data_IF_968372451709
#
_entry.id   IF_968372451709
#
_cell.length_a   1.000
_cell.length_b   1.000
_cell.length_c   1.000
_cell.angle_alpha   90.00
_cell.angle_beta   90.00
_cell.angle_gamma   90.00
#
_symmetry.space_group_name_H-M   'P 1'
#
loop_
_entity.id
_entity.type
_entity.pdbx_description
1 polymer ?
#
# COMPACT_ATOMS: atom_id res chain seq x y z
N UNK A 1 -1.10 -16.24 -9.09
CA UNK A 1 -0.16 -16.34 -7.41
C UNK A 1 -0.66 -17.81 -7.09
N UNK A 2 -1.17 -18.57 -7.17
CA UNK A 2 -0.65 -20.04 -7.60
C UNK A 2 0.13 -20.88 -8.33
N UNK A 3 -0.29 -20.45 -9.27
CA UNK A 3 -0.06 -21.25 -10.63
C UNK A 3 2.23 -21.08 -10.08
N UNK A 4 2.56 -19.79 -9.75
CA UNK A 4 3.67 -19.70 -9.37
C UNK A 4 4.13 -20.47 -8.62
N UNK A 5 3.61 -20.82 -7.43
CA UNK A 5 3.51 -21.55 -6.12
C UNK A 5 3.80 -23.18 -6.82
N UNK A 6 2.60 -23.37 -7.25
CA UNK A 6 2.46 -24.47 -8.13
C UNK A 6 3.97 -24.97 -9.15
N UNK A 7 4.36 -24.40 -10.04
CA UNK A 7 5.40 -24.50 -10.82
C UNK A 7 7.05 -24.45 -9.73
N UNK A 8 6.63 -23.78 -8.34
CA UNK A 8 7.94 -23.75 -8.14
C UNK A 8 7.78 -25.26 -6.68
N UNK A 9 6.96 -25.47 -6.54
CA UNK A 9 6.67 -27.36 -5.98
C UNK A 9 6.99 -28.18 -6.59
N UNK A 10 6.27 -28.10 -8.20
CA UNK A 10 7.19 -29.19 -9.19
C UNK A 10 7.98 -29.00 -9.29
N UNK A 11 9.40 -27.70 -9.00
CA UNK A 11 10.62 -27.71 -9.29
C UNK A 11 11.12 -28.38 -7.77
N UNK A 12 10.71 -28.05 -6.94
CA UNK A 12 11.25 -28.73 -5.50
C UNK A 12 10.94 -30.46 -5.96
N UNK A 13 10.03 -30.93 -6.58
CA UNK A 13 9.81 -32.51 -6.24
C UNK A 13 10.61 -33.49 -7.39
N UNK A 14 11.62 -32.51 -8.33
CA UNK A 14 12.19 -33.49 -9.42
C UNK A 14 13.73 -33.42 -8.89
N UNK A 15 13.71 -34.30 -7.79
CA UNK A 15 15.17 -34.77 -7.30
C UNK A 15 16.38 -35.05 -8.51
N UNK A 16 16.16 -35.25 -9.58
CA UNK A 16 16.86 -35.99 -10.85
C UNK A 16 18.19 -34.27 -11.48
N UNK A 17 17.93 -32.85 -11.12
CA UNK A 17 17.98 -31.82 -11.08
C UNK A 17 18.89 -31.51 -10.19
N UNK A 18 18.58 -31.47 -9.22
CA UNK A 18 18.94 -31.08 -7.62
C UNK A 18 20.34 -31.18 -7.77
N UNK A 19 21.34 -32.16 -7.85
CA UNK A 19 22.47 -32.95 -7.44
C UNK A 19 23.04 -32.56 -8.51
N UNK A 20 22.41 -31.70 -9.62
CA UNK A 20 23.49 -31.18 -10.94
C UNK A 20 24.30 -29.59 -10.67
N UNK A 21 23.65 -28.68 -9.58
CA UNK A 21 23.68 -27.86 -9.10
C UNK A 21 25.03 -27.66 -8.42
N UNK A 22 25.49 -28.37 -7.89
CA UNK A 22 26.78 -28.49 -6.59
C UNK A 22 27.66 -28.47 -8.17
N UNK A 23 27.70 -27.19 -8.32
CA UNK A 23 29.04 -27.14 -9.22
C UNK A 23 30.42 -27.04 -8.85
N UNK A 24 30.66 -26.83 -7.71
CA UNK A 24 31.91 -26.96 -7.11
C UNK A 24 32.55 -28.33 -7.41
N UNK A 25 32.17 -29.86 -7.53
CA UNK A 25 32.33 -31.13 -7.35
C UNK A 25 32.68 -31.13 -9.10
N UNK A 26 31.53 -30.48 -10.04
CA UNK A 26 31.66 -30.55 -11.35
C UNK A 26 33.10 -29.68 -12.03
N UNK A 27 33.06 -28.61 -11.52
CA UNK A 27 34.56 -27.97 -11.71
C UNK A 27 35.96 -29.10 -11.02
N UNK A 28 36.06 -29.67 -10.03
CA UNK A 28 37.30 -30.22 -9.96
C UNK A 28 37.30 -31.45 -10.21
N UNK A 29 35.95 -32.07 -11.48
CA UNK A 29 36.06 -33.08 -12.50
C UNK A 29 36.69 -32.37 -13.57
N UNK A 30 36.33 -31.19 -13.93
CA UNK A 30 36.09 -30.89 -14.91
C UNK A 30 37.95 -29.96 -15.61
N UNK A 31 38.48 -30.26 -14.52
CA UNK A 31 39.76 -29.23 -14.23
C UNK A 31 41.10 -30.89 -14.38
N UNK A 32 40.97 -31.88 -14.35
CA UNK A 32 41.64 -32.95 -15.05
C UNK A 32 42.23 -32.94 -16.10
N UNK A 33 43.19 -32.72 -16.64
CA UNK A 33 43.59 -32.16 -18.10
C UNK A 33 43.95 -33.25 -18.83
N UNK A 34 42.66 -33.38 -19.68
CA UNK A 34 43.51 -34.15 -21.14
C UNK A 34 44.20 -33.06 -21.88
N UNK A 35 45.78 -33.38 -22.28
CA UNK A 35 46.41 -33.10 -23.40
C UNK A 35 47.31 -34.19 -23.35
N UNK A 36 48.08 -34.33 -24.86
CA UNK A 36 48.35 -35.03 -25.25
C UNK A 36 49.97 -35.21 -25.29
N UNK A 37 51.10 -35.91 -24.85
CA UNK A 37 52.11 -36.22 -25.54
C UNK A 37 53.45 -36.94 -24.98
N UNK A 38 53.57 -38.11 -25.27
CA UNK A 38 55.40 -38.65 -24.84
C UNK A 38 55.61 -38.96 -23.46
N UNK A 39 56.15 -40.25 -23.52
CA UNK A 39 57.44 -40.87 -22.62
C UNK A 39 58.09 -40.16 -22.83
N UNK A 40 59.16 -40.13 -21.48
CA UNK A 40 59.73 -41.03 -20.96
C UNK A 40 59.55 -41.26 -19.24
N UNK A 41 59.45 -42.19 -18.46
CA UNK A 41 60.21 -43.00 -17.12
C UNK A 41 60.91 -42.68 -16.45
N UNK A 42 60.85 -42.67 -15.82
CA UNK A 42 61.44 -42.91 -14.47
C UNK A 42 60.95 -43.44 -13.34
N UNK A 43 61.31 -44.65 -12.62
CA UNK A 43 61.40 -45.26 -11.62
C UNK A 43 62.68 -45.02 -10.45
N UNK A 44 62.57 -45.39 -9.63
CA UNK A 44 63.17 -45.95 -8.52
C UNK A 44 62.59 -47.00 -8.15
N UNK A 45 63.08 -48.12 -8.10
CA UNK A 45 62.51 -49.65 -7.38
C UNK A 45 62.41 -49.68 -5.98
N UNK A 46 61.22 -50.19 -5.79
CA UNK A 46 61.15 -52.07 -4.87
C UNK A 46 61.46 -51.92 -3.48
N UNK A 47 60.85 -52.66 -2.30
CA UNK A 47 60.24 -54.16 -3.41
C UNK A 47 58.72 -54.54 -2.60
N UNK A 48 58.30 -55.35 -3.30
CA UNK A 48 57.31 -56.65 -3.22
C UNK A 48 56.84 -57.16 -1.77
N UNK A 49 55.51 -57.22 -1.78
CA UNK A 49 55.21 -58.11 -1.06
C UNK A 49 53.28 -58.46 -1.50
N UNK A 50 53.21 -59.63 -2.62
CA UNK A 50 51.81 -59.63 -3.35
C UNK A 50 50.46 -60.08 -2.19
N UNK A 51 49.93 -59.83 -2.57
CA UNK A 51 48.18 -60.32 -2.98
C UNK A 51 47.44 -60.02 -3.82
N UNK A 52 46.89 -60.68 -4.30
CA UNK A 52 45.78 -61.10 -5.56
C UNK A 52 44.41 -60.52 -5.12
N UNK A 53 43.66 -59.51 -5.74
CA UNK A 53 42.56 -59.83 -6.27
C UNK A 53 41.51 -59.86 -4.52
N UNK A 54 40.97 -58.44 -4.01
CA UNK A 54 39.23 -58.78 -3.87
C UNK A 54 38.58 -57.20 -4.07
N UNK A 55 38.15 -57.30 -5.62
CA UNK A 55 37.41 -56.41 -5.76
C UNK A 55 36.00 -56.65 -5.06
N UNK A 56 35.91 -55.78 -4.03
CA UNK A 56 34.68 -56.03 -3.11
C UNK A 56 34.25 -54.20 -3.10
N UNK A 57 33.17 -54.10 -3.77
CA UNK A 57 32.61 -52.97 -3.33
C UNK A 57 32.97 -51.75 -3.01
N UNK A 58 33.58 -50.75 -4.25
CA UNK A 58 32.54 -49.03 -4.20
C UNK A 58 31.66 -48.90 -4.64
N UNK A 59 30.67 -49.29 -4.55
CA UNK A 59 29.36 -49.06 -5.04
C UNK A 59 28.16 -48.08 -3.68
N UNK A 60 28.78 -47.75 -1.97
CA UNK A 60 28.00 -47.50 -1.16
C UNK A 60 28.80 -46.08 -0.88
N UNK A 61 29.52 -45.58 -0.89
CA UNK A 61 30.29 -44.42 -0.27
C UNK A 61 29.95 -43.10 -1.16
N UNK A 62 29.48 -43.19 -2.46
CA UNK A 62 28.82 -42.68 -3.39
C UNK A 62 27.84 -41.82 -3.00
N UNK A 63 26.80 -42.69 -3.24
CA UNK A 63 25.23 -42.37 -2.94
C UNK A 63 25.09 -41.71 -1.26
N UNK A 64 25.96 -42.19 -0.62
CA UNK A 64 25.58 -41.44 0.81
C UNK A 64 26.12 -40.13 1.22
N UNK A 65 26.68 -39.33 -0.16
CA UNK A 65 27.76 -38.06 0.10
C UNK A 65 26.25 -37.44 -0.56
N UNK A 66 26.15 -38.09 -1.55
CA UNK A 66 25.25 -37.30 -2.62
C UNK A 66 23.69 -36.86 -1.98
N UNK A 67 23.48 -38.19 -1.50
CA UNK A 67 21.79 -38.08 -0.28
C UNK A 67 22.46 -36.81 0.31
N UNK A 68 23.57 -36.77 1.37
CA UNK A 68 23.95 -35.52 2.51
C UNK A 68 23.86 -34.54 1.58
N UNK A 69 24.17 -34.34 0.75
CA UNK A 69 24.39 -33.15 -0.15
C UNK A 69 23.05 -32.14 -0.62
N UNK A 70 22.19 -33.00 -0.99
CA UNK A 70 21.05 -33.02 -1.13
C UNK A 70 20.28 -32.59 -0.03
N UNK A 71 20.09 -33.40 0.66
CA UNK A 71 19.95 -32.66 2.03
C UNK A 71 20.01 -31.64 2.52
N UNK A 72 21.07 -31.42 2.61
CA UNK A 72 21.95 -29.77 2.85
C UNK A 72 21.15 -28.94 2.12
N UNK A 73 21.06 -29.39 0.63
CA UNK A 73 20.38 -27.44 -0.07
C UNK A 73 18.56 -27.97 0.14
N UNK A 74 18.06 -28.61 0.47
CA UNK A 74 16.72 -28.58 0.96
C UNK A 74 16.53 -28.37 1.98
N UNK A 75 17.16 -28.86 3.35
CA UNK A 75 17.21 -27.48 4.38
C UNK A 75 17.42 -26.18 3.94
N UNK A 76 18.18 -25.58 3.29
CA UNK A 76 18.23 -24.40 3.16
C UNK A 76 17.31 -23.33 1.84
N UNK A 77 16.77 -24.22 0.99
CA UNK A 77 15.66 -23.75 0.18
C UNK A 77 14.74 -23.80 0.71
N UNK A 78 14.05 -24.76 1.72
CA UNK A 78 13.20 -24.93 2.50
C UNK A 78 13.00 -23.49 3.56
N UNK A 79 13.90 -23.31 4.18
CA UNK A 79 14.15 -21.98 5.08
C UNK A 79 14.48 -20.77 4.23
N UNK A 80 14.49 -20.73 3.17
CA UNK A 80 14.46 -19.41 1.52
C UNK A 80 13.05 -19.36 1.24
N UNK A 81 12.14 -20.47 1.29
CA UNK A 81 10.56 -20.40 1.09
C UNK A 81 9.71 -20.02 2.11
N UNK A 82 10.10 -20.34 3.15
CA UNK A 82 9.72 -19.71 4.89
C UNK A 82 9.93 -18.43 5.27
N UNK A 83 11.44 -18.05 4.38
CA UNK A 83 11.68 -16.82 4.45
C UNK A 83 10.60 -15.91 3.53
N UNK A 84 10.79 -16.80 2.60
CA UNK A 84 9.93 -15.94 0.85
C UNK A 84 8.50 -15.57 1.76
N UNK A 85 7.86 -16.56 2.17
CA UNK A 85 6.32 -16.80 2.66
C UNK A 85 6.03 -15.78 3.80
N UNK A 86 6.97 -15.40 4.84
CA UNK A 86 7.01 -14.87 5.83
C UNK A 86 6.93 -13.42 5.20
N UNK A 87 7.97 -12.91 4.45
CA UNK A 87 8.21 -11.97 4.07
C UNK A 87 6.74 -11.48 3.25
N UNK A 88 5.75 -12.14 2.37
CA UNK A 88 4.94 -12.08 2.16
C UNK A 88 3.29 -11.68 2.57
N UNK A 89 3.49 -12.35 3.69
CA UNK A 89 2.36 -11.90 4.53
C UNK A 89 2.53 -10.62 5.06
N UNK A 90 3.82 -10.15 5.35
CA UNK A 90 4.11 -8.99 5.85
C UNK A 90 4.05 -7.78 4.73
N UNK A 91 3.81 -8.14 3.49
CA UNK A 91 4.28 -7.29 2.32
C UNK A 91 2.45 -7.22 2.44
N UNK A 92 1.49 -8.31 2.38
CA UNK A 92 0.43 -8.56 2.49
C UNK A 92 -0.36 -7.25 3.35
N UNK A 93 0.10 -7.76 4.47
CA UNK A 93 -0.19 -6.64 5.57
C UNK A 93 0.22 -5.35 5.63
N UNK A 94 1.04 -4.57 5.03
CA UNK A 94 1.49 -3.35 4.80
C UNK A 94 0.60 -3.27 3.67
N UNK A 95 0.66 -3.86 2.63
CA UNK A 95 -0.36 -3.48 1.67
C UNK A 95 -1.93 -2.83 2.18
N UNK A 96 -2.35 -4.00 2.82
CA UNK A 96 -3.57 -3.77 4.08
C UNK A 96 -3.67 -2.25 4.65
N UNK A 97 -2.66 -1.93 5.41
CA UNK A 97 -2.69 -0.79 6.36
C UNK A 97 -2.79 0.44 5.46
N UNK A 98 -2.00 0.48 4.30
CA UNK A 98 -1.71 1.47 2.77
C UNK A 98 -3.00 1.77 2.33
N UNK A 99 -3.88 0.74 2.43
CA UNK A 99 -4.78 0.50 1.61
C UNK A 99 -5.90 1.32 2.76
N UNK A 100 -5.99 1.04 3.85
CA UNK A 100 -6.86 1.43 5.45
C UNK A 100 -5.97 2.88 5.52
N UNK A 101 -5.10 3.28 5.16
CA UNK A 101 -4.43 4.81 5.27
C UNK A 101 -5.04 5.45 3.85
N UNK A 102 -5.31 5.46 2.83
CA UNK A 102 -6.13 5.58 1.44
C UNK A 102 -7.31 5.58 1.79
N UNK A 103 -8.60 5.31 2.45
CA UNK A 103 -9.38 5.30 2.68
C UNK A 103 -10.07 6.14 3.86
N UNK A 104 -8.88 5.97 4.93
CA UNK A 104 -8.76 7.08 6.35
C UNK A 104 -8.49 8.84 5.24
N UNK A 105 -7.64 8.92 4.80
CA UNK A 105 -7.34 9.97 3.51
C UNK A 105 -8.54 10.12 2.89
N UNK A 106 -9.43 9.91 2.71
CA UNK A 106 -10.48 9.89 1.62
C UNK A 106 -11.33 10.19 2.39
N UNK A 107 -11.79 9.34 3.43
CA UNK A 107 -12.70 9.97 4.28
C UNK A 107 -12.69 11.67 4.40
N UNK A 108 -11.34 11.89 5.10
CA UNK A 108 -11.02 12.57 6.06
C UNK A 108 -11.17 14.13 4.97
N UNK A 109 -10.85 13.83 3.85
CA UNK A 109 -10.43 14.94 2.79
C UNK A 109 -11.98 15.19 2.38
N UNK A 110 -12.97 14.25 2.09
CA UNK A 110 -14.36 14.59 1.88
C UNK A 110 -15.18 14.91 3.14
N UNK A 111 -14.85 14.74 4.60
CA UNK A 111 -15.18 15.41 5.78
C UNK A 111 -14.80 17.22 5.77
N UNK A 112 -13.27 17.59 4.96
CA UNK A 112 -12.54 18.70 5.02
C UNK A 112 -13.43 19.82 4.18
N UNK A 113 -13.85 18.74 2.88
CA UNK A 113 -14.52 19.28 1.70
C UNK A 113 -16.51 19.58 1.93
N UNK A 114 -16.54 18.89 2.54
CA UNK A 114 -18.01 19.12 3.04
C UNK A 114 -18.19 20.16 4.60
N UNK A 115 -17.21 20.26 5.04
CA UNK A 115 -17.13 21.80 5.90
C UNK A 115 -16.63 22.83 4.89
N UNK A 116 -16.10 22.95 4.08
CA UNK A 116 -15.24 23.71 3.27
C UNK A 116 -17.16 24.89 2.61
N UNK A 117 -17.70 23.74 2.05
CA UNK A 117 -18.72 23.75 1.37
C UNK A 117 -19.97 24.39 2.22
N UNK A 118 -20.22 23.89 2.94
CA UNK A 118 -20.71 24.27 4.26
C UNK A 118 -20.70 25.84 4.88
N UNK A 119 -19.48 25.94 4.83
CA UNK A 119 -18.41 27.81 5.59
C UNK A 119 -18.92 28.70 4.07
N UNK A 120 -18.95 28.09 3.07
CA UNK A 120 -18.94 29.08 1.90
C UNK A 120 -20.31 29.37 1.67
N UNK A 121 -21.31 28.31 1.88
CA UNK A 121 -22.42 28.66 1.90
C UNK A 121 -23.30 29.47 3.15
N UNK A 122 -23.10 29.41 4.21
CA UNK A 122 -22.94 30.16 5.30
C UNK A 122 -22.59 31.77 4.85
N UNK A 123 -21.54 31.80 4.69
CA UNK A 123 -20.96 33.39 4.58
C UNK A 123 -21.85 33.80 3.28
N UNK A 124 -22.02 32.92 2.19
CA UNK A 124 -22.84 32.92 0.87
C UNK A 124 -24.60 33.88 1.35
N UNK A 125 -24.91 33.22 2.21
CA UNK A 125 -26.68 33.17 2.26
C UNK A 125 -26.31 34.91 3.49
N UNK A 126 -25.16 35.08 4.33
CA UNK A 126 -24.83 35.98 4.96
C UNK A 126 -24.63 37.16 4.23
N UNK A 127 -24.06 37.10 3.56
CA UNK A 127 -23.82 38.27 2.58
C UNK A 127 -25.49 38.54 1.92
N UNK A 128 -25.77 37.52 1.31
CA UNK A 128 -27.38 37.72 0.41
C UNK A 128 -28.19 38.70 1.38
N UNK A 129 -27.96 37.76 2.91
CA UNK A 129 -29.23 39.13 3.60
C UNK A 129 -29.02 40.37 3.86
N UNK A 130 -27.23 40.43 4.21
CA UNK A 130 -27.15 41.81 4.46
C UNK A 130 -27.28 42.87 3.11
N UNK A 131 -26.88 42.48 2.12
CA UNK A 131 -27.26 42.96 0.98
C UNK A 131 -28.62 43.37 0.84
N UNK A 132 -30.28 42.54 0.98
CA UNK A 132 -31.19 43.04 0.91
C UNK A 132 -31.17 44.41 2.14
N UNK A 133 -30.41 44.03 3.15
CA UNK A 133 -30.99 44.86 4.65
C UNK A 133 -29.86 46.19 4.19
N UNK A 134 -29.52 46.29 3.35
CA UNK A 134 -28.04 47.93 2.76
C UNK A 134 -29.01 48.41 1.66
N UNK A 135 -29.76 47.48 1.41
CA UNK A 135 -30.73 47.97 0.24
C UNK A 135 -31.92 48.85 0.56
N UNK A 136 -32.79 48.49 1.79
CA UNK A 136 -33.50 49.14 2.39
C UNK A 136 -33.07 49.83 2.98
N UNK A 137 -31.80 49.72 3.78
CA UNK A 137 -31.43 51.00 4.46
C UNK A 137 -30.39 52.06 3.48
N UNK A 138 -30.40 51.99 2.21
CA UNK A 138 -30.06 52.91 1.30
C UNK A 138 -31.38 53.76 0.84
N UNK A 139 -32.77 52.57 0.55
CA UNK A 139 -33.39 53.51 -0.19
C UNK A 139 -34.02 54.41 0.87
N UNK A 140 -34.28 54.08 2.34
CA UNK A 140 -34.40 54.74 3.13
C UNK A 140 -33.57 56.06 3.64
N UNK A 141 -32.28 56.14 3.61
CA UNK A 141 -30.95 57.08 3.80
C UNK A 141 -31.32 58.11 2.51
N UNK A 142 -31.76 57.90 1.77
CA UNK A 142 -31.73 58.86 0.75
C UNK A 142 -32.44 60.16 0.54
N UNK A 143 -32.28 61.31 0.27
CA UNK A 143 -32.32 62.48 1.30
C UNK A 143 -33.44 63.19 -0.11
N UNK A 144 -34.38 62.86 -0.13
CA UNK A 144 -35.73 62.45 -1.08
C UNK A 144 -37.05 63.20 0.47
N UNK A 145 -37.68 63.91 0.04
CA UNK A 145 -38.81 64.63 1.10
C UNK A 145 -40.11 63.72 0.38
N UNK A 146 -40.24 62.74 0.89
CA UNK A 146 -40.98 61.97 1.08
C UNK A 146 -42.53 62.40 2.33
N UNK A 147 -43.51 62.72 1.20
CA UNK A 147 -45.11 62.86 1.83
C UNK A 147 -45.50 62.32 2.92
N UNK A 148 -44.79 61.00 3.24
CA UNK A 148 -44.70 59.87 4.43
C UNK A 148 -44.46 60.99 5.63
N UNK A 149 -43.53 61.42 5.93
CA UNK A 149 -42.71 62.14 6.79
C UNK A 149 -43.70 62.96 7.42
N UNK A 150 -44.70 63.40 7.57
CA UNK A 150 -45.58 64.55 8.29
C UNK A 150 -46.90 63.25 9.04
N UNK A 151 -46.42 63.02 9.86
CA UNK A 151 -46.68 62.55 11.16
C UNK A 151 -46.93 60.95 11.14
N UNK A 152 -46.06 59.88 10.86
CA UNK A 152 -46.26 58.54 10.56
C UNK A 152 -44.27 57.98 11.01
N UNK A 153 -43.31 59.16 11.79
CA UNK A 153 -42.27 58.85 11.91
C UNK A 153 -41.92 57.23 12.96
N UNK A 154 -42.95 56.19 13.48
CA UNK A 154 -43.12 54.89 13.79
C UNK A 154 -43.25 53.77 12.83
N UNK A 155 -43.63 54.09 11.02
CA UNK A 155 -43.70 53.67 9.99
C UNK A 155 -42.15 53.30 9.80
N UNK A 156 -41.10 54.03 9.75
CA UNK A 156 -39.66 53.97 9.19
C UNK A 156 -39.51 52.45 9.88
N UNK A 157 -39.12 53.00 11.40
CA UNK A 157 -38.96 52.13 12.60
C UNK A 157 -39.64 51.10 12.27
N UNK A 158 -40.95 50.71 12.49
CA UNK A 158 -41.40 49.16 12.17
C UNK A 158 -40.98 48.78 10.85
N UNK A 159 -40.80 49.72 9.91
CA UNK A 159 -40.12 48.57 8.71
C UNK A 159 -39.14 48.44 8.67
N UNK A 160 -37.68 48.82 9.36
CA UNK A 160 -36.85 48.90 9.46
C UNK A 160 -36.47 47.42 10.46
N UNK A 161 -37.25 47.74 11.55
CA UNK A 161 -37.36 46.54 12.49
C UNK A 161 -37.93 45.06 11.83
N UNK A 162 -38.73 45.42 11.41
CA UNK A 162 -39.57 43.83 10.39
C UNK A 162 -38.48 42.99 9.50
N UNK A 163 -38.24 44.45 8.57
CA UNK A 163 -37.10 43.67 7.70
C UNK A 163 -36.14 43.18 8.36
N UNK A 164 -35.10 43.80 9.16
CA UNK A 164 -34.31 43.00 10.13
C UNK A 164 -34.61 42.03 10.50
N UNK A 165 -36.16 41.87 11.57
CA UNK A 165 -36.28 40.61 12.08
C UNK A 165 -36.57 39.42 10.73
N UNK A 166 -36.90 39.27 9.46
CA UNK A 166 -37.71 38.88 8.89
C UNK A 166 -36.22 38.43 8.21
N UNK A 167 -34.91 39.05 8.22
CA UNK A 167 -33.37 38.67 7.49
C UNK A 167 -32.83 38.10 8.47
N UNK A 168 -33.08 38.14 9.25
CA UNK A 168 -32.26 37.23 10.49
C UNK A 168 -33.27 35.96 10.70
N UNK A 169 -34.26 35.65 10.42
CA UNK A 169 -35.21 34.82 10.46
C UNK A 169 -34.79 33.82 9.38
N UNK A 170 -34.59 34.16 8.32
CA UNK A 170 -34.13 33.85 7.05
C UNK A 170 -33.03 33.00 6.82
N UNK A 171 -31.87 33.98 7.63
CA UNK A 171 -30.59 33.38 7.95
C UNK A 171 -30.87 32.12 8.97
N UNK A 172 -31.71 32.42 9.95
CA UNK A 172 -31.64 31.75 11.10
C UNK A 172 -32.33 29.90 10.79
N UNK A 173 -33.30 30.40 9.92
CA UNK A 173 -34.20 28.90 9.00
C UNK A 173 -32.78 28.45 8.13
N UNK A 174 -32.10 29.08 7.50
CA UNK A 174 -31.19 28.58 6.54
C UNK A 174 -30.31 27.62 7.36
N UNK A 175 -29.67 28.40 8.34
CA UNK A 175 -28.64 27.55 9.01
C UNK A 175 -29.22 26.32 10.22
N UNK A 176 -30.80 26.39 10.76
CA UNK A 176 -31.44 25.54 11.03
C UNK A 176 -31.76 24.63 10.12
N UNK A 177 -32.24 24.72 9.05
CA UNK A 177 -31.71 23.71 7.72
C UNK A 177 -30.79 22.90 7.31
N UNK A 178 -29.85 23.47 7.39
CA UNK A 178 -28.81 23.31 7.24
C UNK A 178 -28.37 22.12 8.12
N UNK A 179 -28.31 22.77 9.68
CA UNK A 179 -28.19 22.02 10.71
C UNK A 179 -29.38 20.64 11.14
N UNK A 180 -30.30 20.76 10.80
CA UNK A 180 -31.10 19.45 10.23
C UNK A 180 -31.65 18.43 9.54
N UNK A 181 -30.99 18.87 8.20
CA UNK A 181 -30.50 17.86 7.18
C UNK A 181 -29.12 16.95 7.62
N UNK A 182 -28.42 17.04 8.47
CA UNK A 182 -27.69 16.14 9.04
C UNK A 182 -26.41 16.55 8.27
N UNK A 183 -25.71 17.74 7.57
CA UNK A 183 -24.83 17.91 6.97
C UNK A 183 -23.85 18.28 7.80
N UNK A 184 -23.86 18.63 8.95
CA UNK A 184 -22.81 18.30 10.48
C UNK A 184 -23.16 17.42 11.18
N UNK A 185 -22.56 16.41 10.97
CA UNK A 185 -21.89 15.01 11.81
C UNK A 185 -23.01 13.97 12.08
N UNK A 186 -23.20 12.99 11.47
CA UNK A 186 -22.84 11.74 11.86
C UNK A 186 -21.27 11.77 11.84
#
# INVERSE_FOLDING_TARGET
MTEVRDELEQLLDDDDDMADLYLSRKLAVACSPVSVSGAPNWYPSSPTIGSKISRTSRASAVTVEEDNDVEELEMLLEAYFMQIDNTLNKLTTLREYIDDTEDYINIQLDNHRNQLIQLELFLSSGTVCLSIYSLVAAIFGMNIPYTWKEGHGYMFKWVVILTGLLCTSTFTSIISYARHKGLIGS
#
